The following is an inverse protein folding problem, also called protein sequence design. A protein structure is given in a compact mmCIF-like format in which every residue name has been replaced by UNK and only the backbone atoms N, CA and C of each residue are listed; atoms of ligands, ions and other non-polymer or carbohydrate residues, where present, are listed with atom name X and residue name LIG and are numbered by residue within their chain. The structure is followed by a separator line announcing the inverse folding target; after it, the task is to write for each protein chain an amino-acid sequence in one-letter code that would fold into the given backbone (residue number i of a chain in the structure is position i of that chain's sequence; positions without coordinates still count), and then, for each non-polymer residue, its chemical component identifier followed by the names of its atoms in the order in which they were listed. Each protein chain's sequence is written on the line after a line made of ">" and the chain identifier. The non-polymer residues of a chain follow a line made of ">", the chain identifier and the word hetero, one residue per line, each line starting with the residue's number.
data_IF_177071883222
#
_entry.id   IF_177071883222
#
_cell.length_a   1.000
_cell.length_b   1.000
_cell.length_c   1.000
_cell.angle_alpha   90.00
_cell.angle_beta   90.00
_cell.angle_gamma   90.00
#
_symmetry.space_group_name_H-M   'P 1'
#
loop_
_entity.id
_entity.type
_entity.pdbx_description
1 polymer ?
#
# COMPACT_ATOMS: atom_id res chain seq x y z
N UNK A 1 -22.35 40.85 40.99
CA UNK A 1 -22.14 40.75 39.40
C UNK A 1 -20.97 41.34 38.97
N UNK A 2 -20.28 40.23 38.05
CA UNK A 2 -19.08 40.74 37.34
C UNK A 2 -19.44 40.48 35.85
N UNK A 3 -18.96 41.90 35.28
CA UNK A 3 -19.66 42.07 33.65
C UNK A 3 -18.89 41.47 32.99
N UNK A 4 -19.19 40.50 32.26
CA UNK A 4 -18.57 39.46 31.17
C UNK A 4 -18.09 40.82 30.02
N UNK A 5 -16.67 40.77 30.02
CA UNK A 5 -16.53 41.81 28.68
C UNK A 5 -16.73 40.88 27.48
N UNK A 6 -17.95 41.06 26.62
CA UNK A 6 -18.36 40.21 25.48
C UNK A 6 -17.38 41.03 24.42
N UNK A 7 -16.37 41.56 24.30
CA UNK A 7 -15.59 42.04 23.11
C UNK A 7 -14.03 41.42 22.87
N UNK A 8 -14.26 40.38 23.03
CA UNK A 8 -12.88 39.72 22.40
C UNK A 8 -13.29 39.57 20.70
N UNK A 9 -12.85 40.62 20.29
CA UNK A 9 -12.55 40.43 18.26
C UNK A 9 -12.30 39.11 18.02
N UNK A 10 -12.64 38.52 17.06
CA UNK A 10 -12.45 37.22 16.59
C UNK A 10 -10.87 37.36 16.52
N UNK A 11 -10.14 36.79 16.44
CA UNK A 11 -8.74 36.95 16.18
C UNK A 11 -8.57 36.65 14.70
N UNK A 12 -8.69 37.29 13.84
CA UNK A 12 -8.36 37.13 12.18
C UNK A 12 -7.31 36.26 11.68
N UNK A 13 -7.76 35.12 11.16
CA UNK A 13 -6.85 33.41 10.83
C UNK A 13 -6.44 34.33 9.18
N UNK A 14 -5.12 35.09 8.84
CA UNK A 14 -4.92 35.05 7.87
C UNK A 14 -4.72 33.57 7.44
N UNK A 15 -4.07 32.64 7.59
CA UNK A 15 -4.36 31.55 7.16
C UNK A 15 -5.53 30.69 6.60
N UNK A 16 -6.98 30.97 7.10
CA UNK A 16 -8.67 31.34 6.76
C UNK A 16 -8.40 31.94 5.99
N UNK A 17 -8.36 32.90 5.89
CA UNK A 17 -8.69 34.07 4.30
C UNK A 17 -7.60 33.30 3.32
N UNK A 18 -6.64 32.96 3.47
CA UNK A 18 -5.76 32.54 2.20
C UNK A 18 -6.38 31.18 1.96
N UNK A 19 -7.06 30.26 2.52
CA UNK A 19 -7.91 29.80 2.02
C UNK A 19 -9.68 29.48 0.91
N UNK A 20 -9.95 30.88 1.79
CA UNK A 20 -11.35 31.24 1.21
C UNK A 20 -11.01 31.58 -0.08
N UNK A 21 -9.91 32.67 -0.47
CA UNK A 21 -9.58 33.62 -1.38
C UNK A 21 -8.79 32.30 -2.76
N UNK A 22 -8.30 31.38 -2.47
CA UNK A 22 -8.12 30.14 -3.06
C UNK A 22 -9.24 29.45 -3.47
N UNK A 23 -9.74 29.05 -2.60
CA UNK A 23 -11.50 28.42 -2.44
C UNK A 23 -12.02 29.23 -3.45
N UNK A 24 -12.62 29.93 -3.52
CA UNK A 24 -13.04 31.03 -3.95
C UNK A 24 -12.83 31.74 -5.95
N UNK A 25 -11.42 30.97 -5.56
CA UNK A 25 -11.12 31.67 -7.44
C UNK A 25 -10.99 30.32 -8.38
N UNK A 26 -12.08 30.42 -9.24
CA UNK A 26 -12.00 29.34 -10.58
C UNK A 26 -10.32 29.28 -11.17
N UNK A 27 -9.85 30.24 -11.02
CA UNK A 27 -8.13 30.03 -11.71
C UNK A 27 -7.60 29.83 -10.64
N UNK A 28 -6.09 29.34 -10.52
CA UNK A 28 -4.95 28.96 -9.80
C UNK A 28 -4.13 30.45 -9.96
N UNK A 29 -3.82 30.96 -8.63
CA UNK A 29 -3.43 32.71 -7.90
C UNK A 29 -1.96 32.37 -7.84
N UNK A 30 -1.16 33.32 -7.58
CA UNK A 30 0.04 33.40 -7.33
C UNK A 30 0.19 34.06 -6.02
N UNK A 31 1.25 33.90 -5.80
CA UNK A 31 0.92 34.22 -3.86
C UNK A 31 0.68 35.90 -3.91
N UNK A 32 1.51 36.82 -4.92
CA UNK A 32 0.84 37.93 -4.55
C UNK A 32 -0.72 38.13 -4.99
N UNK A 33 -1.49 37.97 -5.88
CA UNK A 33 -2.58 37.72 -5.81
C UNK A 33 -3.46 37.16 -4.76
N UNK A 34 -2.54 36.36 -4.24
CA UNK A 34 -3.69 35.69 -2.81
C UNK A 34 -3.52 37.06 -1.62
N UNK A 35 -2.03 37.16 -1.72
CA UNK A 35 -2.00 38.34 -0.63
C UNK A 35 -2.48 39.64 -1.03
N UNK A 36 -2.79 39.92 -1.81
CA UNK A 36 -4.20 41.35 -2.76
C UNK A 36 -5.16 41.05 -2.11
N UNK A 37 -6.14 40.12 -2.86
CA UNK A 37 -7.21 39.68 -2.13
C UNK A 37 -7.33 39.13 -0.62
N UNK A 38 -6.62 38.81 0.21
CA UNK A 38 -6.41 38.90 1.66
C UNK A 38 -6.30 40.24 2.01
N UNK A 39 -5.30 40.97 1.68
CA UNK A 39 -5.63 42.20 1.98
C UNK A 39 -6.76 43.30 1.73
N UNK A 40 -7.43 43.13 0.84
CA UNK A 40 -9.15 43.76 0.06
C UNK A 40 -10.48 43.33 1.78
N UNK A 41 -10.08 41.93 1.95
CA UNK A 41 -10.96 41.71 2.68
C UNK A 41 -10.46 42.08 4.44
N UNK A 42 -9.59 42.15 4.90
CA UNK A 42 -8.62 42.79 6.04
C UNK A 42 -7.27 43.22 5.50
N UNK A 43 -6.31 44.24 6.40
CA UNK A 43 -5.34 44.51 6.61
C UNK A 43 -4.31 43.63 6.90
N UNK A 44 -2.88 42.83 6.35
CA UNK A 44 -2.36 42.06 6.65
C UNK A 44 -1.78 43.16 8.05
N UNK A 45 -1.75 42.87 9.29
CA UNK A 45 -1.28 43.44 10.47
C UNK A 45 0.45 43.17 10.67
N UNK A 46 0.73 42.14 10.36
CA UNK A 46 1.79 41.18 10.38
C UNK A 46 3.43 41.99 9.95
N UNK A 47 4.28 41.77 10.51
CA UNK A 47 5.58 42.63 10.04
C UNK A 47 6.04 42.25 8.80
N UNK A 48 5.78 40.75 8.17
CA UNK A 48 6.20 40.69 6.66
C UNK A 48 4.83 39.99 6.19
N UNK A 49 4.36 41.25 5.21
CA UNK A 49 2.71 39.93 5.22
C UNK A 49 3.22 39.29 4.14
N UNK A 50 3.94 39.54 3.18
CA UNK A 50 4.32 38.19 2.26
C UNK A 50 4.87 36.72 2.71
N UNK A 51 5.38 36.89 3.77
CA UNK A 51 5.90 35.71 4.88
C UNK A 51 4.74 34.93 4.87
N UNK A 52 3.66 35.40 5.85
CA UNK A 52 2.33 35.35 6.40
C UNK A 52 2.08 34.50 5.22
N UNK A 53 1.45 35.05 4.34
CA UNK A 53 0.61 34.03 2.75
C UNK A 53 1.42 33.62 2.10
N UNK A 54 3.03 33.22 2.40
CA UNK A 54 3.48 32.18 1.85
C UNK A 54 3.54 31.07 3.08
N UNK A 55 3.60 31.46 4.33
CA UNK A 55 3.49 30.26 5.14
C UNK A 55 2.25 29.27 5.42
N UNK A 56 1.24 30.76 5.31
CA UNK A 56 -0.34 29.95 5.88
C UNK A 56 -0.73 28.57 3.75
N UNK A 57 0.10 29.20 2.59
CA UNK A 57 0.09 28.47 1.45
C UNK A 57 1.11 27.22 1.91
N UNK A 58 2.17 27.60 2.10
CA UNK A 58 2.88 26.50 2.51
C UNK A 58 2.82 25.00 3.49
N UNK A 59 1.90 25.28 4.09
CA UNK A 59 1.45 24.65 5.36
C UNK A 59 0.19 24.17 4.90
N UNK A 60 -0.64 24.61 3.68
CA UNK A 60 -1.75 23.98 3.66
C UNK A 60 -1.89 22.40 2.52
N UNK A 61 -2.35 21.50 3.07
CA UNK A 61 -2.54 20.71 1.74
C UNK A 61 -3.53 20.54 1.14
N UNK A 62 -4.52 21.97 1.01
CA UNK A 62 -5.63 21.79 0.16
C UNK A 62 -5.06 22.96 -1.07
N UNK A 63 -4.24 23.98 -0.53
CA UNK A 63 -3.66 25.09 -1.78
C UNK A 63 -2.48 24.16 -1.89
N UNK A 64 -2.34 24.00 -3.27
CA UNK A 64 -1.45 23.53 -4.13
C UNK A 64 -0.29 23.92 -5.35
N UNK A 65 0.34 23.39 -5.14
CA UNK A 65 1.36 24.32 -6.26
C UNK A 65 0.89 23.32 -7.95
N UNK A 66 0.72 24.32 -8.77
CA UNK A 66 0.40 23.66 -10.24
C UNK A 66 1.58 24.09 -11.45
N UNK A 67 2.40 24.44 -10.72
CA UNK A 67 3.42 24.92 -11.81
C UNK A 67 3.36 26.50 -12.06
N UNK A 68 4.53 26.88 -12.54
CA UNK A 68 4.60 28.47 -13.00
C UNK A 68 4.53 29.49 -11.89
N UNK A 69 4.48 29.19 -10.52
CA UNK A 69 4.54 29.58 -9.26
C UNK A 69 3.18 29.91 -8.69
N UNK A 70 1.93 29.02 -9.02
CA UNK A 70 0.41 29.91 -9.10
C UNK A 70 -0.01 28.35 -8.06
N UNK A 71 -0.87 28.62 -7.78
CA UNK A 71 -1.70 27.41 -6.87
C UNK A 71 -3.12 27.99 -6.66
N UNK A 72 -3.52 26.57 -6.56
CA UNK A 72 -4.73 26.48 -6.67
C UNK A 72 -5.23 25.27 -5.72
N UNK A 73 -6.74 25.58 -5.63
CA UNK A 73 -8.13 24.66 -4.96
C UNK A 73 -7.85 23.20 -5.04
N UNK A 74 -7.49 22.03 -4.03
CA UNK A 74 -6.79 20.65 -4.61
C UNK A 74 -7.92 20.07 -5.27
N UNK A 75 -9.11 20.00 -5.10
CA UNK A 75 -10.11 19.49 -5.55
C UNK A 75 -10.43 19.91 -7.11
N UNK A 76 -10.26 21.33 -7.29
CA UNK A 76 -10.74 21.86 -8.44
C UNK A 76 -8.95 21.26 -9.89
N UNK A 77 -8.16 21.11 -9.28
CA UNK A 77 -7.02 21.33 -10.11
C UNK A 77 -6.11 19.79 -10.52
N UNK A 78 -7.11 18.81 -9.65
CA UNK A 78 -7.15 17.72 -9.73
C UNK A 78 -7.93 17.23 -10.76
N UNK A 79 -9.21 17.66 -11.60
CA UNK A 79 -10.05 17.44 -12.35
C UNK A 79 -9.37 17.34 -13.68
N UNK A 80 -9.81 16.59 -14.03
CA UNK A 80 -9.79 16.17 -15.54
C UNK A 80 -8.25 15.30 -15.44
N UNK A 81 -7.96 14.37 -14.35
CA UNK A 81 -6.64 13.29 -14.21
C UNK A 81 -7.79 12.31 -14.39
N UNK A 82 -7.18 11.35 -14.95
CA UNK A 82 -7.03 10.05 -15.48
C UNK A 82 -6.54 8.85 -14.57
N UNK A 83 -6.82 8.00 -14.06
CA UNK A 83 -6.13 6.95 -12.88
C UNK A 83 -6.43 5.68 -13.41
N UNK A 84 -5.51 4.81 -13.37
CA UNK A 84 -5.20 3.28 -13.50
C UNK A 84 -5.42 2.31 -12.21
N UNK A 85 -6.56 1.72 -11.84
CA UNK A 85 -6.85 0.90 -10.93
C UNK A 85 -7.00 -0.84 -10.98
N UNK A 86 -5.86 -1.53 -11.10
CA UNK A 86 -5.81 -3.21 -11.32
C UNK A 86 -6.45 -3.58 -10.58
N UNK A 87 -7.92 -4.82 -11.09
CA UNK A 87 -8.06 -5.56 -10.41
C UNK A 87 -7.51 -6.57 -10.17
N UNK A 88 -7.85 -6.69 -8.46
CA UNK A 88 -7.11 -7.83 -7.97
C UNK A 88 -8.77 -9.21 -7.60
N UNK A 89 -7.76 -10.37 -8.03
CA UNK A 89 -9.01 -11.42 -8.10
C UNK A 89 -9.87 -11.42 -6.49
N UNK A 90 -9.00 -10.42 -4.96
CA UNK A 90 -10.11 -10.56 -3.81
C UNK A 90 -11.08 -9.83 -4.01
N UNK A 91 -10.74 -8.33 -5.03
CA UNK A 91 -11.42 -7.46 -5.23
C UNK A 91 -13.03 -7.82 -6.16
N UNK A 92 -12.69 -8.83 -6.65
CA UNK A 92 -13.57 -9.09 -7.66
C UNK A 92 -14.85 -10.37 -6.69
N UNK A 93 -13.65 -11.15 -5.93
CA UNK A 93 -14.70 -12.02 -5.51
C UNK A 93 -15.16 -11.12 -4.19
N UNK A 94 -14.64 -10.12 -2.97
CA UNK A 94 -15.07 -9.90 -2.04
C UNK A 94 -16.23 -8.75 -2.59
N UNK A 95 -16.11 -8.31 -4.07
CA UNK A 95 -16.91 -6.84 -4.11
C UNK A 95 -16.75 -5.71 -3.68
N UNK A 96 -15.20 -5.40 -3.53
CA UNK A 96 -14.67 -4.28 -2.96
C UNK A 96 -13.80 -3.89 -3.65
N UNK A 97 -13.38 -2.79 -3.69
CA UNK A 97 -12.16 -2.18 -4.32
C UNK A 97 -11.42 -1.55 -3.60
N UNK A 98 -10.10 -1.86 -3.25
CA UNK A 98 -9.20 -1.33 -2.43
C UNK A 98 -8.27 -0.05 -3.27
N UNK A 99 -8.15 0.68 -2.33
CA UNK A 99 -7.36 2.25 -3.02
C UNK A 99 -6.07 2.37 -3.00
N UNK A 100 -5.45 2.02 -4.00
CA UNK A 100 -4.00 2.85 -3.47
C UNK A 100 -3.53 4.18 -3.67
N UNK A 101 -2.40 4.90 -2.75
CA UNK A 101 -2.63 5.98 -2.72
C UNK A 101 -2.71 6.68 -3.79
N UNK A 102 -2.62 7.17 -4.75
CA UNK A 102 -2.83 8.01 -6.06
C UNK A 102 -4.57 8.21 -6.07
N UNK A 103 -5.15 6.62 -5.85
CA UNK A 103 -7.02 6.62 -6.03
C UNK A 103 -7.16 7.56 -4.82
N UNK A 104 -6.99 7.04 -3.38
CA UNK A 104 -7.32 7.68 -2.37
C UNK A 104 -6.92 9.50 -1.89
N UNK A 105 -5.89 9.96 -2.86
CA UNK A 105 -5.50 11.45 -3.27
C UNK A 105 -6.85 11.75 -4.02
N UNK A 106 -7.17 11.21 -5.13
CA UNK A 106 -8.01 11.68 -6.04
C UNK A 106 -9.63 11.89 -5.31
N UNK A 107 -9.98 10.07 -5.00
CA UNK A 107 -11.12 10.16 -4.59
C UNK A 107 -11.83 11.17 -3.00
N UNK A 108 -10.68 11.46 -2.42
CA UNK A 108 -10.33 11.81 -0.91
C UNK A 108 -9.27 12.85 -0.94
N UNK A 109 -9.42 14.11 -1.30
CA UNK A 109 -8.64 14.62 -1.27
C UNK A 109 -8.36 15.53 -0.44
N UNK A 110 -8.94 15.69 0.72
CA UNK A 110 -9.26 16.02 1.85
C UNK A 110 -8.64 15.05 3.43
N UNK A 111 -8.11 13.72 2.61
CA UNK A 111 -7.82 12.71 3.33
C UNK A 111 -6.61 13.03 4.15
N UNK A 112 -5.90 13.87 4.35
CA UNK A 112 -4.34 14.56 4.89
C UNK A 112 -4.18 15.63 5.39
N UNK A 113 -5.92 16.23 4.77
CA UNK A 113 -6.54 17.90 5.33
C UNK A 113 -6.51 17.81 6.82
N UNK A 114 -6.24 19.22 7.63
CA UNK A 114 -6.75 19.42 8.85
C UNK A 114 -8.62 19.30 8.92
N UNK A 115 -8.79 18.60 9.95
CA UNK A 115 -10.14 17.94 10.55
C UNK A 115 -11.16 19.28 9.64
N UNK A 116 -10.60 20.10 10.06
CA UNK A 116 -11.71 21.62 9.64
C UNK A 116 -12.08 21.54 7.85
N UNK A 117 -11.64 21.05 7.09
CA UNK A 117 -11.45 20.61 6.02
C UNK A 117 -11.72 18.96 5.04
N UNK A 118 -12.02 18.20 5.90
CA UNK A 118 -12.38 17.24 6.27
C UNK A 118 -13.57 16.73 5.37
N UNK A 119 -13.60 15.90 4.42
CA UNK A 119 -15.10 15.51 3.51
C UNK A 119 -14.84 14.20 2.98
N UNK A 120 -15.03 13.02 3.74
CA UNK A 120 -15.25 11.76 3.45
C UNK A 120 -16.58 11.33 2.62
N UNK A 121 -16.98 12.19 2.36
CA UNK A 121 -18.31 11.85 2.13
C UNK A 121 -18.22 10.62 0.53
N UNK A 122 -18.99 10.26 0.11
CA UNK A 122 -19.28 9.53 -0.82
C UNK A 122 -19.15 9.61 -2.44
N UNK A 123 -18.31 9.61 -3.28
CA UNK A 123 -18.19 10.00 -4.66
C UNK A 123 -19.33 9.36 -5.82
N UNK A 124 -19.47 10.08 -6.25
CA UNK A 124 -20.27 9.79 -7.57
C UNK A 124 -19.72 9.25 -8.83
N UNK A 125 -19.84 8.00 -9.31
CA UNK A 125 -19.33 7.71 -10.16
C UNK A 125 -20.12 7.44 -11.34
N UNK A 126 -19.94 7.45 -12.95
CA UNK A 126 -20.89 7.74 -13.75
C UNK A 126 -20.26 6.11 -14.45
N UNK A 127 -21.06 4.94 -14.94
CA UNK A 127 -20.69 4.20 -15.54
C UNK A 127 -21.25 4.70 -17.27
N UNK A 128 -20.54 3.77 -17.91
CA UNK A 128 -20.79 3.76 -19.74
C UNK A 128 -22.02 3.24 -20.10
N UNK A 129 -22.96 2.68 -18.95
CA UNK A 129 -24.23 2.48 -19.29
C UNK A 129 -24.83 3.56 -18.92
N UNK A 130 -24.45 4.84 -18.71
CA UNK A 130 -25.87 5.56 -17.86
C UNK A 130 -25.93 5.56 -16.90
N UNK A 131 -25.68 4.34 -16.11
CA UNK A 131 -26.19 4.68 -14.82
C UNK A 131 -24.69 5.06 -13.84
N UNK A 132 -25.46 5.64 -12.58
CA UNK A 132 -24.54 6.08 -11.48
C UNK A 132 -24.38 5.51 -10.36
N UNK A 133 -23.01 5.01 -9.96
CA UNK A 133 -22.65 4.01 -8.74
C UNK A 133 -22.45 4.83 -7.80
N UNK A 134 -22.14 4.88 -6.38
CA UNK A 134 -22.02 5.55 -5.44
C UNK A 134 -20.93 5.16 -4.36
N UNK A 135 -19.70 5.52 -4.45
CA UNK A 135 -18.32 4.88 -3.95
C UNK A 135 -18.48 5.86 -2.22
N UNK A 136 -18.63 4.68 -1.35
CA UNK A 136 -18.21 5.60 -0.15
C UNK A 136 -16.95 5.18 0.87
N UNK A 137 -15.99 5.90 1.20
CA UNK A 137 -14.88 5.31 1.90
C UNK A 137 -14.82 4.49 2.76
N UNK A 138 -14.66 3.09 2.76
CA UNK A 138 -14.22 2.64 3.88
C UNK A 138 -12.93 2.43 4.54
N UNK A 139 -12.97 1.87 5.21
CA UNK A 139 -11.96 1.23 6.48
C UNK A 139 -11.62 -0.21 6.58
N UNK A 140 -10.65 -0.93 6.05
CA UNK A 140 -11.04 -2.39 5.90
C UNK A 140 -9.81 -2.77 6.92
N UNK A 141 -9.26 -2.00 7.99
CA UNK A 141 -8.09 -2.26 8.40
C UNK A 141 -6.86 -2.54 7.89
N UNK A 142 -5.35 -2.55 8.59
CA UNK A 142 -4.57 -2.77 8.42
C UNK A 142 -3.38 -1.84 7.01
N UNK A 143 -4.06 -0.21 7.49
CA UNK A 143 -4.19 0.47 6.69
C UNK A 143 -4.84 0.50 5.17
N UNK A 144 -5.58 -0.17 4.92
CA UNK A 144 -6.03 -0.19 3.93
C UNK A 144 -7.57 0.62 3.88
N UNK A 145 -7.97 1.06 2.67
CA UNK A 145 -8.99 2.10 2.68
C UNK A 145 -9.46 1.51 1.15
N UNK A 146 -10.72 1.34 0.82
CA UNK A 146 -11.43 1.13 -0.53
C UNK A 146 -12.80 1.60 -0.17
N UNK A 147 -13.79 0.94 -1.30
CA UNK A 147 -15.04 0.75 -1.10
C UNK A 147 -16.02 -0.31 -1.30
N UNK A 148 -17.10 -0.47 -0.96
CA UNK A 148 -17.93 -1.27 -1.07
C UNK A 148 -19.16 -0.42 -2.18
N UNK A 149 -18.53 -1.05 -3.27
CA UNK A 149 -19.06 -0.05 -4.47
C UNK A 149 -20.93 -0.64 -4.61
N UNK A 150 -21.97 -0.40 -5.09
CA UNK A 150 -23.12 -0.27 -5.29
C UNK A 150 -23.68 -1.91 -6.19
N UNK A 151 -24.64 -1.82 -6.15
CA UNK A 151 -25.19 -3.24 -7.45
C UNK A 151 -25.24 -2.72 -8.66
N UNK A 152 -25.31 -1.55 -9.03
CA UNK A 152 -24.87 -1.35 -10.18
C UNK A 152 -23.66 -1.32 -10.74
N UNK A 153 -22.85 -0.68 -9.93
CA UNK A 153 -21.22 -0.93 -10.85
C UNK A 153 -20.96 -2.47 -10.83
N UNK A 154 -21.39 -3.05 -10.11
CA UNK A 154 -20.86 -4.27 -9.73
C UNK A 154 -21.22 -5.43 -11.02
N UNK A 155 -22.84 -4.69 -11.17
CA UNK A 155 -23.78 -5.18 -12.50
C UNK A 155 -22.98 -4.85 -13.90
N UNK A 156 -22.61 -3.98 -13.86
CA UNK A 156 -21.64 -3.42 -14.86
C UNK A 156 -20.61 -4.05 -15.53
N UNK A 157 -20.17 -4.40 -14.49
CA UNK A 157 -18.44 -4.83 -14.34
C UNK A 157 -18.70 -6.37 -14.39
N UNK A 158 -19.48 -7.19 -13.90
CA UNK A 158 -19.50 -8.46 -14.52
C UNK A 158 -20.08 -8.60 -15.99
N UNK A 159 -20.55 -7.79 -16.27
CA UNK A 159 -21.00 -7.96 -18.00
C UNK A 159 -20.05 -7.46 -18.82
N UNK A 160 -18.58 -6.99 -17.92
CA UNK A 160 -17.88 -6.59 -19.13
C UNK A 160 -16.68 -8.21 -18.97
N UNK A 161 -17.01 -9.21 -18.14
CA UNK A 161 -16.23 -10.31 -17.43
C UNK A 161 -14.62 -10.24 -16.89
N UNK A 162 -14.64 -9.73 -16.14
CA UNK A 162 -13.46 -9.13 -16.09
C UNK A 162 -12.30 -10.83 -14.90
N UNK A 163 -10.85 -10.13 -15.60
CA UNK A 163 -10.24 -11.24 -15.07
C UNK A 163 -9.24 -10.56 -14.01
N UNK A 164 -8.60 -11.64 -12.89
CA UNK A 164 -7.36 -10.75 -12.23
C UNK A 164 -6.47 -10.00 -13.05
N UNK A 165 -6.38 -8.46 -12.57
CA UNK A 165 -5.09 -7.98 -13.69
C UNK A 165 -5.62 -6.74 -14.61
N UNK A 166 -6.93 -7.38 -14.62
CA UNK A 166 -7.91 -6.24 -16.18
C UNK A 166 -7.79 -4.66 -15.25
N UNK A 167 -8.03 -4.23 -15.67
CA UNK A 167 -8.40 -2.54 -15.01
C UNK A 167 -9.51 -2.00 -15.22
N UNK A 168 -9.59 -0.69 -14.49
CA UNK A 168 -10.73 0.19 -14.26
C UNK A 168 -10.04 1.55 -14.67
N UNK A 169 -10.25 2.64 -15.37
CA UNK A 169 -9.53 3.71 -15.21
C UNK A 169 -11.02 4.88 -14.79
N UNK A 170 -10.43 5.74 -13.91
CA UNK A 170 -11.04 6.30 -13.12
C UNK A 170 -10.61 7.77 -13.68
N UNK A 171 -11.79 8.78 -14.41
CA UNK A 171 -11.65 10.02 -14.49
C UNK A 171 -12.14 10.68 -13.99
N UNK A 172 -11.51 11.74 -12.83
CA UNK A 172 -12.11 12.87 -12.17
C UNK A 172 -12.85 14.06 -13.42
N UNK A 173 -14.25 14.43 -13.09
CA UNK A 173 -14.66 14.88 -14.25
C UNK A 173 -14.79 15.61 -13.35
N UNK A 174 -15.30 16.37 -11.84
CA UNK A 174 -15.44 17.18 -11.21
C UNK A 174 -14.62 16.91 -9.98
N UNK A 175 -13.93 17.34 -8.95
CA UNK A 175 -13.00 16.86 -7.98
C UNK A 175 -13.59 17.71 -6.98
N UNK A 176 -14.68 18.79 -7.01
CA UNK A 176 -15.24 19.00 -6.52
C UNK A 176 -16.96 18.89 -5.97
N UNK A 177 -17.15 18.48 -7.45
CA UNK A 177 -18.70 18.23 -7.15
C UNK A 177 -18.40 16.38 -6.63
N UNK A 178 -16.82 16.19 -6.54
CA UNK A 178 -17.02 14.57 -6.18
C UNK A 178 -17.73 13.35 -7.30
N UNK A 179 -17.48 13.88 -8.83
CA UNK A 179 -17.70 13.35 -9.90
C UNK A 179 -16.81 12.79 -10.75
N UNK A 180 -16.90 11.78 -10.92
CA UNK A 180 -15.96 10.79 -11.22
C UNK A 180 -17.18 9.90 -12.81
N UNK A 181 -15.79 9.02 -13.05
CA UNK A 181 -16.36 8.15 -14.74
C UNK A 181 -15.36 7.89 -14.63
N UNK A 182 -15.52 6.23 -14.86
CA UNK A 182 -15.39 4.71 -15.14
C UNK A 182 -15.19 4.14 -16.17
N UNK A 183 -14.16 3.58 -16.72
CA UNK A 183 -13.96 2.70 -17.95
C UNK A 183 -13.78 1.36 -17.73
N UNK A 184 -13.77 0.32 -18.12
CA UNK A 184 -12.98 -0.83 -18.39
C UNK A 184 -11.86 -1.34 -19.43
N UNK A 185 -10.68 -1.49 -18.82
CA UNK A 185 -9.76 -2.31 -20.18
C UNK A 185 -9.24 -3.42 -19.89
N UNK A 186 -9.45 -4.30 -20.57
CA UNK A 186 -8.34 -5.66 -20.21
C UNK A 186 -7.14 -5.22 -20.39
N UNK A 187 -6.39 -6.12 -19.70
CA UNK A 187 -4.97 -6.27 -19.89
C UNK A 187 -4.36 -6.30 -21.75
N UNK A 188 -5.29 -7.26 -21.86
CA UNK A 188 -4.76 -7.85 -23.48
C UNK A 188 -4.46 -6.61 -24.03
N UNK A 189 -5.99 -5.08 -24.22
CA UNK A 189 -5.91 -4.42 -24.57
C UNK A 189 -4.62 -3.01 -24.22
N UNK A 190 -3.94 -3.16 -23.47
CA UNK A 190 -2.86 -2.20 -23.10
C UNK A 190 -2.17 -2.30 -24.34
N UNK A 191 -1.68 -0.44 -24.17
CA UNK A 191 -0.05 -0.72 -25.29
C UNK A 191 0.96 -0.12 -24.51
N UNK A 192 1.32 -1.76 -23.71
CA UNK A 192 2.63 -2.03 -22.69
C UNK A 192 3.67 -1.10 -23.30
N UNK A 193 4.12 -0.47 -24.22
CA UNK A 193 5.21 -0.01 -24.71
C UNK A 193 5.04 1.89 -24.60
N UNK A 194 3.78 2.32 -24.57
CA UNK A 194 3.21 4.21 -24.04
C UNK A 194 2.86 3.61 -22.60
N UNK A 195 2.35 2.84 -21.60
CA UNK A 195 2.60 2.31 -20.58
C UNK A 195 3.59 2.58 -19.93
N UNK A 196 4.99 1.78 -20.31
CA UNK A 196 6.00 1.72 -19.42
C UNK A 196 6.56 2.65 -19.90
N UNK A 197 6.48 4.04 -21.01
CA UNK A 197 7.13 5.22 -21.13
C UNK A 197 6.59 6.17 -20.07
N UNK A 198 5.53 6.07 -19.74
CA UNK A 198 4.19 6.59 -19.25
C UNK A 198 5.24 6.23 -17.53
N UNK A 199 5.31 5.41 -17.41
CA UNK A 199 5.96 5.11 -15.82
C UNK A 199 7.32 5.37 -15.88
N UNK A 200 8.13 5.23 -16.28
CA UNK A 200 9.23 5.72 -16.85
C UNK A 200 9.40 7.01 -16.27
N UNK A 201 8.85 7.86 -16.98
CA UNK A 201 8.61 9.54 -16.65
C UNK A 201 7.96 9.59 -15.15
N UNK A 202 7.46 9.17 -14.86
CA UNK A 202 6.58 8.92 -13.60
C UNK A 202 7.67 8.60 -12.43
N UNK A 203 8.23 7.84 -12.50
CA UNK A 203 9.09 7.50 -12.08
C UNK A 203 10.67 8.35 -11.72
N UNK A 204 11.18 8.71 -12.90
CA UNK A 204 12.15 9.62 -13.09
C UNK A 204 11.69 11.15 -12.18
N UNK A 205 10.18 11.45 -12.45
CA UNK A 205 9.62 12.93 -11.96
C UNK A 205 9.79 12.84 -10.16
N UNK A 206 9.48 11.26 -9.39
CA UNK A 206 9.30 10.90 -8.55
C UNK A 206 10.98 10.69 -7.79
N UNK A 207 11.66 10.52 -8.23
CA UNK A 207 13.01 10.42 -8.28
C UNK A 207 13.56 11.89 -7.90
N UNK A 208 13.36 12.53 -8.63
CA UNK A 208 13.50 14.31 -8.56
C UNK A 208 12.83 14.88 -7.24
N UNK A 209 12.39 14.25 -6.66
CA UNK A 209 11.40 14.42 -5.77
C UNK A 209 11.90 14.41 -4.44
N UNK A 210 12.45 12.96 -4.47
CA UNK A 210 13.12 12.28 -3.39
C UNK A 210 14.07 12.72 -3.24
N UNK A 211 14.96 13.04 -3.99
CA UNK A 211 16.41 13.59 -3.94
C UNK A 211 16.47 14.83 -3.39
N UNK A 212 15.51 15.43 -3.35
CA UNK A 212 15.37 17.27 -2.40
C UNK A 212 16.13 17.10 -0.75
N UNK A 213 16.32 17.92 0.04
CA UNK A 213 17.21 17.68 0.94
C UNK A 213 16.74 17.46 2.14
N UNK A 214 15.37 17.44 2.11
CA UNK A 214 14.41 16.83 3.35
C UNK A 214 13.35 15.51 2.79
N UNK A 215 14.20 15.12 1.57
CA UNK A 215 13.08 14.02 0.92
C UNK A 215 11.63 14.20 0.75
N UNK A 216 10.62 13.46 -0.07
CA UNK A 216 9.23 13.95 -0.03
C UNK A 216 8.91 12.40 0.83
N UNK A 217 8.06 12.58 1.43
CA UNK A 217 7.14 11.35 1.66
C UNK A 217 6.63 10.15 0.43
N UNK A 218 6.25 9.60 0.46
CA UNK A 218 5.44 8.91 -0.66
C UNK A 218 3.94 9.25 -1.28
N UNK A 219 3.51 9.84 0.21
CA UNK A 219 2.05 10.31 -0.49
C UNK A 219 1.85 12.02 -0.79
N UNK A 220 3.32 12.79 -0.42
CA UNK A 220 3.49 14.21 -0.96
C UNK A 220 4.13 13.91 -2.66
N UNK A 221 4.58 12.53 -2.99
CA UNK A 221 4.56 12.34 -4.63
C UNK A 221 3.08 12.34 -5.36
N UNK A 222 2.80 11.23 -4.36
CA UNK A 222 1.48 11.32 -5.48
C UNK A 222 0.64 12.30 -5.47
N UNK A 223 0.72 13.29 -4.44
CA UNK A 223 0.11 14.57 -4.37
C UNK A 223 0.51 15.67 -5.15
N UNK A 224 1.88 16.14 -5.69
CA UNK A 224 2.64 16.25 -6.40
C UNK A 224 2.51 16.09 -7.87
N UNK A 225 3.07 14.35 -8.51
CA UNK A 225 2.29 14.26 -9.57
C UNK A 225 1.53 14.34 -10.73
N UNK A 226 -0.21 14.66 -9.29
CA UNK A 226 -1.25 14.60 -9.63
C UNK A 226 -1.97 15.70 -9.49
N UNK A 227 -1.01 17.24 -8.96
CA UNK A 227 -1.60 18.47 -9.11
C UNK A 227 -0.43 18.72 -10.01
N UNK A 228 0.75 18.39 -10.57
CA UNK A 228 1.31 19.29 -11.68
C UNK A 228 0.68 18.31 -12.97
N UNK A 229 -0.33 17.25 -13.04
CA UNK A 229 -0.83 17.22 -14.49
C UNK A 229 -0.09 16.18 -15.11
N UNK A 230 0.72 15.05 -14.30
CA UNK A 230 1.16 14.00 -14.68
C UNK A 230 0.22 12.99 -15.12
N UNK A 231 -0.87 12.88 -14.14
CA UNK A 231 -2.15 12.08 -14.88
C UNK A 231 -3.15 12.73 -15.78
N UNK A 232 -3.10 14.14 -16.35
CA UNK A 232 -3.60 14.59 -17.20
C UNK A 232 -3.71 14.20 -18.73
N UNK A 233 -3.27 12.81 -19.09
CA UNK A 233 -3.18 12.15 -20.38
C UNK A 233 -4.00 11.12 -20.49
N UNK A 234 -3.90 10.96 -21.97
CA UNK A 234 -5.27 9.66 -22.34
C UNK A 234 -4.74 8.60 -21.90
N UNK A 235 -3.85 8.19 -21.61
CA UNK A 235 -2.96 6.88 -21.42
C UNK A 235 -2.58 7.23 -19.76
N UNK A 236 -3.24 6.72 -18.86
CA UNK A 236 -2.43 6.69 -17.39
C UNK A 236 -1.39 5.74 -17.03
N UNK A 237 0.17 6.26 -16.20
CA UNK A 237 0.50 5.58 -15.47
C UNK A 237 0.09 4.06 -15.29
N UNK A 238 0.61 2.85 -14.84
CA UNK A 238 0.23 2.29 -13.72
C UNK A 238 0.00 2.44 -12.20
N UNK A 239 -0.27 2.25 -11.22
CA UNK A 239 -0.80 2.47 -10.11
C UNK A 239 0.34 2.96 -9.32
N UNK A 240 0.19 4.06 -8.84
CA UNK A 240 1.42 3.98 -7.89
C UNK A 240 2.31 3.33 -6.77
N UNK A 241 1.76 2.57 -6.51
CA UNK A 241 2.22 1.32 -5.51
C UNK A 241 2.84 0.64 -6.25
N UNK A 242 2.33 0.01 -7.72
CA UNK A 242 2.67 -1.49 -8.99
C UNK A 242 3.98 0.16 -9.32
N UNK A 243 4.64 0.83 -9.35
CA UNK A 243 5.65 1.35 -10.17
C UNK A 243 6.86 1.96 -9.37
N UNK A 244 6.37 2.62 -8.23
CA UNK A 244 7.04 3.41 -6.96
C UNK A 244 7.27 2.02 -5.95
N UNK A 245 7.97 1.31 -6.21
CA UNK A 245 8.45 0.61 -4.55
C UNK A 245 8.98 0.42 -4.29
N UNK A 246 9.24 -0.04 -2.93
CA UNK A 246 10.39 0.43 -1.86
C UNK A 246 11.42 -0.51 -2.53
N UNK A 247 11.97 -1.13 -2.97
CA UNK A 247 12.96 -1.28 -3.85
C UNK A 247 13.54 -0.13 -5.09
N UNK A 248 12.14 0.07 -5.67
CA UNK A 248 12.86 1.53 -6.62
C UNK A 248 13.63 2.48 -5.89
N UNK A 249 12.69 3.10 -4.86
CA UNK A 249 13.09 3.92 -3.82
C UNK A 249 14.73 3.59 -3.14
N UNK A 250 15.18 2.26 -2.94
CA UNK A 250 16.72 1.96 -2.62
C UNK A 250 17.33 2.06 -3.74
N UNK A 251 16.88 1.77 -4.93
CA UNK A 251 18.01 1.80 -6.15
C UNK A 251 18.11 2.97 -6.30
N UNK A 252 17.14 3.73 -6.18
CA UNK A 252 17.36 5.20 -6.48
C UNK A 252 18.13 5.98 -5.30
N UNK A 253 18.60 5.55 -4.34
CA UNK A 253 19.20 6.17 -3.71
C UNK A 253 20.79 5.78 -3.13
N UNK A 254 20.94 4.48 -3.96
CA UNK A 254 22.21 4.08 -3.86
C UNK A 254 22.95 3.98 -4.95
N UNK A 255 22.10 4.32 -6.81
CA UNK A 255 23.05 4.31 -7.56
C UNK A 255 23.48 3.12 -8.07
N UNK A 256 22.47 1.98 -7.48
CA UNK A 256 22.37 0.77 -8.07
C UNK A 256 22.16 0.74 -10.05
N UNK A 257 23.03 -0.04 -10.75
CA UNK A 257 22.33 -0.16 -12.47
C UNK A 257 20.92 -0.95 -11.74
N UNK A 258 20.07 0.04 -12.78
CA UNK A 258 18.51 -0.16 -13.15
C UNK A 258 18.33 -1.54 -13.71
N UNK A 259 17.76 -2.42 -13.05
CA UNK A 259 16.93 -3.40 -13.73
C UNK A 259 16.01 -2.67 -13.74
N UNK A 260 15.01 -2.89 -14.71
CA UNK A 260 13.46 -2.53 -15.32
C UNK A 260 12.86 -3.49 -14.03
N UNK A 261 11.82 -3.13 -13.38
CA UNK A 261 11.07 -3.83 -13.05
C UNK A 261 10.55 -4.92 -13.77
N UNK A 262 10.73 -6.08 -13.72
CA UNK A 262 9.86 -7.24 -14.99
C UNK A 262 8.77 -7.19 -14.37
N UNK A 263 7.89 -7.18 -15.34
CA UNK A 263 6.40 -7.21 -15.33
C UNK A 263 6.17 -8.54 -14.43
N UNK A 264 5.20 -8.44 -13.63
CA UNK A 264 5.06 -8.84 -12.61
C UNK A 264 5.34 -10.77 -13.02
N UNK A 265 6.15 -11.61 -12.62
CA UNK A 265 6.89 -12.30 -13.15
C UNK A 265 5.62 -13.57 -13.21
N UNK A 266 5.42 -14.11 -14.55
CA UNK A 266 4.41 -14.48 -15.19
C UNK A 266 3.61 -16.10 -14.33
N UNK A 267 4.89 -16.48 -13.84
CA UNK A 267 4.53 -17.66 -12.37
C UNK A 267 3.76 -16.94 -11.08
N UNK A 268 4.19 -16.03 -11.18
CA UNK A 268 3.20 -15.68 -9.50
C UNK A 268 1.97 -15.44 -9.70
N UNK A 269 2.17 -14.80 -10.96
CA UNK A 269 0.44 -14.18 -11.80
C UNK A 269 -0.59 -15.75 -11.99
N UNK A 270 0.30 -16.71 -12.91
CA UNK A 270 -0.18 -17.95 -12.51
C UNK A 270 -0.84 -18.45 -11.30
N UNK A 271 0.37 -17.93 -10.20
CA UNK A 271 -0.43 -19.13 -9.31
C UNK A 271 -1.89 -18.19 -8.07
N UNK A 272 -1.73 -16.63 -8.95
CA UNK A 272 -2.55 -15.47 -8.05
C UNK A 272 -4.30 -16.02 -9.45
N UNK A 273 -3.92 -17.11 -9.90
CA UNK A 273 -4.92 -17.35 -10.27
C UNK A 273 -6.12 -18.50 -9.77
N UNK A 274 -5.83 -19.04 -8.68
CA UNK A 274 -6.78 -20.00 -7.83
C UNK A 274 -8.06 -19.23 -7.03
N UNK A 275 -8.82 -19.26 -7.16
CA UNK A 275 -9.78 -18.79 -6.53
C UNK A 275 -9.70 -18.44 -5.31
N UNK A 276 -9.97 -17.16 -4.60
CA UNK A 276 -10.14 -16.96 -3.35
C UNK A 276 -11.19 -17.54 -2.56
N UNK A 277 -10.75 -18.63 -1.20
CA UNK A 277 -11.84 -19.32 -0.54
C UNK A 277 -12.35 -17.96 0.37
N UNK A 278 -13.63 -18.43 0.04
CA UNK A 278 -14.67 -17.55 1.42
C UNK A 278 -14.43 -18.57 2.52
N UNK A 279 -13.96 -18.27 3.73
CA UNK A 279 -13.61 -19.20 4.90
C UNK A 279 -15.22 -19.47 5.55
N UNK A 280 -16.13 -20.60 4.87
CA UNK A 280 -17.25 -21.25 5.80
C UNK A 280 -16.73 -21.68 7.14
N UNK A 281 -16.86 -20.90 8.64
CA UNK A 281 -17.40 -21.80 9.99
C UNK A 281 -17.68 -23.14 10.00
N UNK A 282 -19.09 -22.80 8.97
CA UNK A 282 -19.70 -24.66 9.11
C UNK A 282 -19.27 -25.23 8.21
N UNK A 283 -18.60 -25.00 7.33
CA UNK A 283 -17.94 -26.18 6.08
C UNK A 283 -16.16 -25.25 6.04
N UNK A 284 -15.41 -25.71 6.87
CA UNK A 284 -13.99 -25.43 6.99
C UNK A 284 -13.57 -26.26 5.61
N UNK A 285 -12.40 -25.22 4.92
CA UNK A 285 -11.18 -25.98 3.90
C UNK A 285 -11.06 -27.15 4.23
N UNK A 286 -11.13 -28.41 3.45
CA UNK A 286 -10.87 -30.21 3.82
C UNK A 286 -8.94 -30.17 3.59
N UNK A 287 -8.86 -29.27 4.65
CA UNK A 287 -7.06 -28.78 4.96
C UNK A 287 -6.60 -30.18 5.23
N UNK A 288 -5.56 -31.06 5.02
CA UNK A 288 -5.11 -32.28 5.41
C UNK A 288 -4.79 -32.62 7.05
N UNK A 289 -5.24 -33.41 7.45
CA UNK A 289 -5.29 -33.33 9.00
C UNK A 289 -3.79 -32.59 9.88
N UNK A 290 -2.82 -32.49 9.12
CA UNK A 290 -1.89 -31.96 9.89
C UNK A 290 -2.22 -30.35 9.92
N UNK A 291 -3.10 -29.69 9.16
CA UNK A 291 -3.54 -28.45 9.09
C UNK A 291 -4.84 -28.30 10.09
N UNK A 292 -5.43 -29.47 10.93
CA UNK A 292 -6.22 -29.21 12.21
C UNK A 292 -5.55 -28.29 13.11
N UNK A 293 -5.82 -27.05 13.60
CA UNK A 293 -5.50 -26.72 14.99
C UNK A 293 -6.04 -27.64 16.32
N UNK A 294 -6.91 -28.25 16.06
CA UNK A 294 -7.55 -29.23 17.04
C UNK A 294 -6.51 -30.38 17.46
N UNK A 295 -6.03 -30.70 16.24
CA UNK A 295 -4.98 -31.58 16.64
C UNK A 295 -3.33 -31.53 17.05
N UNK A 296 -3.19 -30.22 17.47
CA UNK A 296 -2.08 -30.28 18.27
C UNK A 296 -0.77 -29.31 17.78
N UNK A 297 0.01 -29.02 18.34
CA UNK A 297 1.16 -28.26 17.26
C UNK A 297 1.26 -28.42 15.70
N UNK A 298 1.74 -27.89 15.14
CA UNK A 298 1.49 -27.51 13.63
C UNK A 298 3.49 -27.44 13.29
N UNK A 299 3.41 -28.72 13.01
CA UNK A 299 5.57 -29.07 12.17
C UNK A 299 5.90 -28.62 11.06
N UNK A 300 6.92 -27.81 10.50
CA UNK A 300 7.31 -28.05 9.20
C UNK A 300 7.26 -29.27 8.86
N UNK A 301 7.27 -29.64 7.23
CA UNK A 301 7.24 -30.65 6.54
C UNK A 301 8.68 -30.98 6.13
N UNK A 302 9.39 -32.86 6.13
CA UNK A 302 10.45 -32.50 5.80
C UNK A 302 10.26 -32.73 4.04
N UNK A 303 11.58 -32.00 3.82
CA UNK A 303 11.61 -32.09 2.02
C UNK A 303 11.71 -33.54 1.73
N UNK A 304 11.00 -33.60 0.89
CA UNK A 304 10.67 -35.53 0.35
C UNK A 304 11.94 -35.51 -0.77
N UNK A 305 12.04 -34.33 -1.34
CA UNK A 305 13.63 -34.60 -2.74
C UNK A 305 14.50 -34.71 -2.04
N UNK A 306 14.75 -34.09 -0.68
CA UNK A 306 16.27 -33.69 -0.07
C UNK A 306 16.42 -35.62 0.55
N UNK A 307 15.44 -36.52 0.61
CA UNK A 307 15.92 -37.81 1.39
C UNK A 307 16.23 -38.55 -0.05
N UNK A 308 15.71 -38.44 -1.29
CA UNK A 308 16.70 -39.08 -2.33
C UNK A 308 17.63 -38.21 -2.90
N UNK A 309 17.79 -37.04 -3.15
CA UNK A 309 19.00 -36.81 -3.88
C UNK A 309 19.66 -35.78 -3.09
N UNK A 310 20.29 -34.81 -3.81
CA UNK A 310 20.15 -33.09 -3.75
C UNK A 310 19.17 -32.47 -4.53
N UNK A 311 19.37 -31.02 -3.61
CA UNK A 311 18.50 -30.53 -3.70
C UNK A 311 18.77 -28.87 -4.35
N UNK A 312 17.84 -28.29 -4.87
CA UNK A 312 18.00 -26.72 -4.52
C UNK A 312 18.05 -26.08 -3.56
N UNK A 313 18.96 -25.72 -2.08
CA UNK A 313 18.53 -25.30 -0.90
C UNK A 313 18.58 -23.66 -0.55
N UNK A 314 17.61 -23.61 -0.31
CA UNK A 314 17.34 -21.44 0.21
C UNK A 314 17.67 -21.62 1.29
N UNK A 315 18.07 -20.55 1.71
CA UNK A 315 18.69 -19.92 3.20
C UNK A 315 17.97 -18.60 3.33
N UNK A 316 17.45 -18.30 4.49
CA UNK A 316 16.89 -17.25 4.74
C UNK A 316 17.22 -16.76 6.25
N UNK A 317 17.33 -15.58 6.21
CA UNK A 317 17.61 -14.66 7.61
C UNK A 317 16.44 -13.80 7.75
N UNK A 318 16.38 -14.36 9.11
CA UNK A 318 14.67 -13.89 9.44
C UNK A 318 14.58 -13.02 10.89
N UNK A 319 14.35 -12.10 10.70
CA UNK A 319 14.85 -10.81 11.42
C UNK A 319 13.68 -10.18 11.95
N UNK A 320 13.25 -9.66 13.40
CA UNK A 320 12.34 -9.00 13.55
C UNK A 320 12.49 -7.97 13.30
N UNK A 321 11.52 -6.48 12.49
CA UNK A 321 12.22 -5.34 12.52
C UNK A 321 11.95 -4.48 13.27
N UNK A 322 11.85 -4.55 14.74
CA UNK A 322 11.70 -4.00 15.70
C UNK A 322 13.16 -4.45 16.68
N UNK A 323 13.77 -5.58 16.29
CA UNK A 323 15.13 -6.21 16.75
C UNK A 323 15.66 -6.68 15.43
N UNK A 324 16.54 -5.77 14.53
CA UNK A 324 16.91 -5.81 13.59
C UNK A 324 18.60 -6.65 14.20
N UNK A 325 18.67 -6.52 15.28
CA UNK A 325 19.95 -7.58 16.08
C UNK A 325 19.60 -8.97 16.18
N UNK A 326 18.25 -9.28 16.21
CA UNK A 326 17.71 -11.16 16.47
C UNK A 326 16.98 -11.61 15.65
N UNK A 327 18.21 -12.13 14.94
CA UNK A 327 17.85 -13.12 13.90
C UNK A 327 18.25 -14.60 13.56
N UNK A 328 16.95 -15.49 12.58
CA UNK A 328 17.65 -16.90 12.12
C UNK A 328 18.07 -16.92 11.22
N UNK A 329 18.59 -17.56 10.57
CA UNK A 329 19.22 -18.39 9.47
C UNK A 329 18.41 -19.24 9.19
N UNK A 330 17.56 -19.81 8.31
CA UNK A 330 16.40 -20.87 8.22
C UNK A 330 17.02 -21.50 6.93
N UNK A 331 16.93 -22.62 6.67
CA UNK A 331 17.52 -23.32 5.30
C UNK A 331 16.46 -24.08 5.04
N UNK A 332 15.96 -24.05 3.95
CA UNK A 332 14.92 -24.88 3.44
C UNK A 332 15.33 -25.38 1.85
N UNK A 333 14.52 -26.76 1.26
CA UNK A 333 14.66 -27.21 0.17
C UNK A 333 13.30 -26.51 -0.61
N UNK A 334 14.19 -27.07 -1.92
CA UNK A 334 12.84 -26.32 -3.16
C UNK A 334 11.23 -27.29 -2.77
N UNK A 335 11.29 -27.99 -2.12
CA UNK A 335 10.16 -29.08 -2.15
C UNK A 335 9.31 -28.09 -0.66
N UNK A 336 9.34 -27.67 -0.03
CA UNK A 336 8.84 -27.31 1.16
C UNK A 336 8.22 -25.44 0.67
N UNK A 337 7.51 -25.53 1.42
CA UNK A 337 6.26 -24.64 1.12
C UNK A 337 6.40 -23.32 1.81
N UNK A 338 6.11 -22.02 2.07
CA UNK A 338 6.25 -20.82 2.73
C UNK A 338 5.40 -20.93 3.88
N UNK A 339 4.82 -22.31 4.41
CA UNK A 339 3.79 -22.85 5.52
C UNK A 339 4.78 -23.40 6.17
N UNK A 340 5.98 -24.42 5.37
CA UNK A 340 6.54 -25.04 6.12
C UNK A 340 8.14 -23.77 6.66
N UNK A 341 8.17 -22.83 5.78
CA UNK A 341 9.24 -21.69 6.73
C UNK A 341 8.59 -20.47 7.68
N UNK A 342 7.06 -20.29 7.58
CA UNK A 342 6.03 -20.08 8.46
C UNK A 342 6.58 -20.84 10.26
N UNK A 343 6.26 -22.46 9.93
CA UNK A 343 6.33 -23.32 10.97
C UNK A 343 7.57 -23.16 11.51
N UNK A 344 8.59 -22.90 10.38
CA UNK A 344 10.24 -23.00 10.73
C UNK A 344 10.24 -21.49 11.34
N UNK A 345 9.78 -20.81 11.40
CA UNK A 345 9.79 -19.14 12.21
C UNK A 345 9.10 -19.85 12.89
N UNK A 346 8.30 -19.84 13.59
CA UNK A 346 7.57 -20.25 14.87
C UNK A 346 8.39 -20.86 15.66
N UNK A 347 9.48 -21.94 15.38
CA UNK A 347 10.49 -23.23 15.80
C UNK A 347 11.78 -22.24 16.61
N UNK A 348 12.00 -21.35 15.31
CA UNK A 348 13.21 -20.30 15.33
C UNK A 348 12.91 -19.38 16.47
N UNK A 349 12.09 -18.77 16.42
CA UNK A 349 11.66 -18.00 17.52
C UNK A 349 10.73 -18.60 19.03
N UNK A 350 10.98 -19.68 19.28
CA UNK A 350 10.11 -20.11 20.19
C UNK A 350 8.99 -19.63 20.27
N UNK A 351 7.89 -19.53 19.19
CA UNK A 351 6.97 -18.64 19.60
C UNK A 351 5.60 -19.57 19.55
N UNK A 352 4.33 -19.48 19.30
CA UNK A 352 3.48 -20.16 19.75
C UNK A 352 2.93 -20.07 17.82
N UNK A 353 2.21 -20.87 17.31
CA UNK A 353 1.50 -20.94 16.02
C UNK A 353 -0.22 -20.74 16.47
N UNK A 354 -0.33 -19.49 17.07
CA UNK A 354 -2.09 -19.03 17.49
C UNK A 354 -2.14 -18.42 17.02
N UNK A 355 -2.16 -17.50 15.88
CA UNK A 355 -2.79 -16.46 14.69
C UNK A 355 -2.19 -16.95 13.35
N UNK A 356 -3.37 -16.24 12.50
CA UNK A 356 -3.22 -15.42 11.43
C UNK A 356 -1.74 -15.15 10.91
N UNK A 357 -1.20 -15.22 9.81
CA UNK A 357 0.00 -14.91 9.31
C UNK A 357 -0.22 -14.77 7.86
N UNK A 358 0.86 -13.88 6.87
CA UNK A 358 0.98 -13.62 5.77
C UNK A 358 2.51 -13.54 5.33
N UNK A 359 2.63 -13.97 4.46
CA UNK A 359 3.75 -13.59 3.32
C UNK A 359 3.03 -12.51 2.24
N UNK A 360 4.54 -11.52 2.52
CA UNK A 360 4.64 -10.78 0.77
C UNK A 360 5.57 -10.87 0.28
N UNK A 361 5.94 -10.69 -0.57
CA UNK A 361 6.83 -10.92 -2.17
C UNK A 361 7.55 -9.52 -1.87
N UNK A 362 7.06 -8.70 -1.08
CA UNK A 362 7.72 -7.23 -1.18
C UNK A 362 7.84 -6.90 0.29
N UNK A 363 8.23 -5.62 0.55
CA UNK A 363 8.47 -5.60 1.90
C UNK A 363 8.05 -5.02 3.06
N UNK A 364 6.22 -4.86 1.52
CA UNK A 364 5.17 -3.79 2.49
C UNK A 364 4.10 -4.85 2.92
N UNK A 365 2.85 -4.42 2.92
CA UNK A 365 1.67 -5.28 3.26
C UNK A 365 1.09 -4.69 1.99
N UNK A 366 0.72 -5.61 1.20
CA UNK A 366 0.06 -4.90 0.03
C UNK A 366 -1.04 -6.40 -0.38
N UNK A 367 -2.16 -6.18 0.42
CA UNK A 367 -3.67 -6.94 0.43
C UNK A 367 -3.68 -7.44 -0.85
N UNK A 368 -3.26 -7.08 -2.51
CA UNK A 368 -3.61 -7.37 -3.62
C UNK A 368 -2.38 -8.55 -3.66
N UNK A 369 -1.25 -8.72 -3.09
CA UNK A 369 -0.06 -9.52 -3.29
C UNK A 369 0.15 -10.37 -1.95
N UNK A 370 -1.08 -10.90 -1.53
CA UNK A 370 -1.10 -11.52 -0.20
C UNK A 370 -0.72 -13.16 -0.15
N UNK A 371 -0.28 -13.72 0.68
CA UNK A 371 0.00 -14.68 0.38
C UNK A 371 -0.62 -15.14 2.02
N UNK A 372 -1.25 -15.62 2.14
CA UNK A 372 -2.12 -15.59 3.90
C UNK A 372 -2.02 -17.53 4.26
N UNK A 373 -2.44 -17.65 5.45
CA UNK A 373 -2.21 -18.93 6.32
C UNK A 373 -3.34 -19.77 5.39
N UNK A 374 -3.15 -20.71 5.92
CA UNK A 374 -4.66 -21.86 4.89
C UNK A 374 -6.18 -21.40 5.90
N UNK A 375 -5.90 -20.94 6.68
CA UNK A 375 -7.06 -20.28 7.43
C UNK A 375 -7.57 -18.98 6.99
N UNK A 376 -6.62 -17.81 6.16
CA UNK A 376 -6.94 -16.71 5.85
C UNK A 376 -7.83 -16.45 4.73
N UNK A 377 -8.94 -15.81 4.61
CA UNK A 377 -9.45 -15.47 3.56
C UNK A 377 -8.48 -14.72 2.20
N UNK A 378 -7.85 -14.90 2.00
CA UNK A 378 -6.84 -14.82 1.01
C UNK A 378 -6.77 -15.71 -0.47
N UNK A 379 -6.71 -15.45 -1.43
CA UNK A 379 -6.45 -15.76 -2.92
C UNK A 379 -4.97 -16.89 -2.88
N UNK A 380 -4.40 -16.89 -2.39
CA UNK A 380 -3.42 -17.56 -2.42
C UNK A 380 -2.67 -18.12 -0.94
N UNK A 381 -2.41 -19.28 -0.68
CA UNK A 381 -2.04 -19.88 0.93
C UNK A 381 -0.78 -20.23 0.61
N UNK A 382 -0.10 -20.50 1.90
CA UNK A 382 0.74 -20.41 2.13
C UNK A 382 1.64 -21.93 2.01
N UNK A 383 0.63 -22.69 2.27
CA UNK A 383 1.26 -24.61 1.65
C UNK A 383 0.75 -25.09 0.51
N UNK A 384 0.24 -23.91 -0.46
CA UNK A 384 0.43 -24.34 -2.01
C UNK A 384 1.29 -23.73 -2.32
N UNK A 385 2.41 -23.11 -1.93
CA UNK A 385 3.41 -22.19 -2.51
C UNK A 385 4.69 -22.64 -2.14
N UNK A 386 5.26 -23.87 -2.80
CA UNK A 386 6.82 -24.12 -2.67
C UNK A 386 7.75 -23.53 -2.76
N UNK A 387 8.98 -23.08 -2.02
CA UNK A 387 9.84 -22.40 -2.01
C UNK A 387 10.88 -22.08 -3.84
N UNK A 388 10.66 -23.45 -4.34
CA UNK A 388 11.21 -23.19 -5.40
C UNK A 388 10.58 -22.95 -6.45
N UNK A 389 9.21 -22.36 -6.43
CA UNK A 389 8.25 -22.44 -7.29
C UNK A 389 8.31 -20.13 -7.53
N UNK A 390 9.39 -20.13 -6.03
CA UNK A 390 9.03 -18.00 -6.31
C UNK A 390 10.61 -17.75 -6.65
N UNK A 391 10.42 -16.48 -7.34
CA UNK A 391 11.15 -15.48 -8.24
C UNK A 391 12.29 -15.31 -6.63
N UNK A 392 13.18 -16.14 -6.15
CA UNK A 392 14.35 -15.89 -5.43
C UNK A 392 15.59 -15.68 -6.45
N UNK A 393 16.24 -14.46 -5.72
CA UNK A 393 17.68 -13.89 -5.84
C UNK A 393 18.41 -13.71 -4.54
N UNK A 394 19.59 -14.22 -4.11
CA UNK A 394 20.33 -13.86 -3.15
C UNK A 394 20.13 -12.32 -2.69
N UNK A 395 20.11 -11.85 -1.86
CA UNK A 395 19.39 -10.67 -1.78
C UNK A 395 18.09 -9.92 -1.52
N UNK A 396 17.60 -10.75 -1.56
CA UNK A 396 16.40 -10.09 -2.19
C UNK A 396 15.25 -10.39 -0.64
N UNK A 397 14.74 -9.41 -0.31
CA UNK A 397 13.99 -9.57 1.32
C UNK A 397 12.60 -9.20 0.77
N UNK A 398 11.95 -9.81 1.51
CA UNK A 398 10.10 -9.57 1.65
C UNK A 398 9.50 -9.84 3.15
N UNK A 399 8.73 -9.79 3.43
CA UNK A 399 7.82 -9.96 4.46
C UNK A 399 7.02 -11.00 5.05
N UNK A 400 7.68 -11.32 6.02
CA UNK A 400 6.53 -12.33 6.88
C UNK A 400 5.51 -11.43 8.08
N UNK A 401 4.48 -11.10 7.73
CA UNK A 401 3.43 -10.84 9.03
C UNK A 401 2.99 -11.57 9.69
N UNK A 402 2.95 -11.76 10.94
CA UNK A 402 2.16 -12.40 12.02
C UNK A 402 1.42 -11.93 12.96
N UNK A 403 0.59 -12.02 13.72
CA UNK A 403 -0.42 -11.88 14.35
C UNK A 403 -1.13 -10.63 13.63
N UNK A 404 -2.47 -10.78 13.15
CA UNK A 404 -2.98 -9.59 12.61
C UNK A 404 -3.78 -8.28 13.70
N UNK A 405 -3.51 -9.30 15.03
CA UNK A 405 -3.91 -8.28 16.32
C UNK A 405 -2.07 -7.10 16.46
N UNK A 406 -1.61 -8.17 17.06
CA UNK A 406 -0.03 -7.27 17.51
C UNK A 406 0.80 -6.85 16.69
N UNK A 407 0.35 -7.35 15.44
CA UNK A 407 1.24 -7.08 13.51
C UNK A 407 2.71 -6.87 14.04
N UNK A 408 3.50 -8.29 14.15
CA UNK A 408 4.61 -8.89 13.73
C UNK A 408 5.13 -8.89 12.54
N UNK A 409 6.35 -7.31 12.32
CA UNK A 409 6.70 -7.99 11.08
C UNK A 409 8.46 -8.27 10.98
N UNK A 410 8.57 -9.23 10.17
CA UNK A 410 10.09 -9.94 10.27
C UNK A 410 10.17 -9.43 8.66
N UNK A 411 11.71 -8.83 8.53
CA UNK A 411 12.17 -9.27 7.04
C UNK A 411 12.95 -10.61 7.04
N UNK A 412 12.33 -10.84 6.10
CA UNK A 412 12.86 -12.27 5.38
C UNK A 412 13.68 -11.95 4.52
N UNK A 413 15.49 -12.26 4.29
CA UNK A 413 16.28 -11.78 2.94
C UNK A 413 16.83 -13.05 2.90
N UNK A 414 16.79 -13.72 1.52
CA UNK A 414 17.51 -14.64 0.92
C UNK A 414 19.26 -14.18 0.70
N UNK A 415 19.89 -14.92 1.80
CA UNK A 415 21.22 -14.88 1.92
C UNK A 415 22.46 -16.21 1.50
N UNK A 416 21.32 -17.01 0.87
CA UNK A 416 22.09 -18.30 -0.37
C UNK A 416 20.96 -19.03 -0.45
N UNK A 417 21.93 -19.66 -1.94
CA UNK A 417 21.08 -20.18 -2.77
C UNK A 417 21.96 -21.41 -3.41
N UNK A 418 21.97 -22.62 -3.13
CA UNK A 418 22.51 -23.63 -3.51
C UNK A 418 22.40 -24.69 -4.26
N UNK A 419 22.77 -24.85 -5.85
CA UNK A 419 21.45 -25.55 -6.58
C UNK A 419 22.02 -27.06 -6.20
N UNK A 420 22.85 -27.62 -6.05
CA UNK A 420 23.16 -29.30 -5.50
C UNK A 420 23.48 -28.82 -3.79
N UNK A 421 22.53 -29.04 -2.97
CA UNK A 421 22.72 -29.17 -1.79
C UNK A 421 22.50 -29.99 -1.38
N UNK A 422 23.67 -30.75 -0.70
CA UNK A 422 23.49 -32.14 -0.23
C UNK A 422 21.86 -32.86 0.26
N UNK A 423 22.03 -34.17 0.08
CA UNK A 423 20.88 -34.82 1.03
C UNK A 423 20.51 -34.73 2.64
N UNK A 424 19.36 -34.12 3.38
CA UNK A 424 19.59 -34.15 4.46
C UNK A 424 17.78 -33.81 4.92
N UNK A 425 17.94 -33.52 6.09
CA UNK A 425 16.75 -33.03 7.13
C UNK A 425 16.70 -31.73 6.51
N UNK A 426 15.49 -31.34 6.06
CA UNK A 426 15.12 -29.69 6.20
C UNK A 426 13.63 -29.60 6.72
N UNK A 427 13.35 -28.61 6.94
CA UNK A 427 14.39 -27.40 6.96
C UNK A 427 15.10 -27.60 8.20
N UNK A 428 16.56 -26.42 8.18
CA UNK A 428 17.44 -26.20 9.31
C UNK A 428 17.39 -25.14 10.04
N UNK A 429 17.79 -25.07 11.10
CA UNK A 429 18.25 -23.29 11.77
C UNK A 429 19.39 -23.58 11.58
N UNK A 430 20.36 -23.13 10.25
CA UNK A 430 21.95 -23.22 10.26
C UNK A 430 22.64 -21.92 11.13
N UNK A 431 22.22 -21.26 12.03
CA UNK A 431 22.25 -20.05 12.40
C UNK A 431 21.49 -18.77 13.25
N UNK A 432 21.79 -18.55 14.67
CA UNK A 432 20.99 -17.57 14.85
C UNK A 432 22.15 -16.39 16.06
N UNK A 433 21.41 -15.23 15.76
CA UNK A 433 21.75 -14.37 16.88
C UNK A 433 20.56 -13.61 17.60
N UNK A 434 21.17 -13.12 19.24
CA UNK A 434 20.13 -13.08 19.98
C UNK A 434 18.72 -13.90 20.60
N UNK A 435 18.72 -13.22 21.99
CA UNK A 435 17.51 -14.28 22.07
C UNK A 435 16.36 -13.92 21.62
N UNK A 436 15.55 -14.70 21.87
CA UNK A 436 14.35 -14.23 20.75
C UNK A 436 12.93 -13.20 22.15
N UNK A 437 12.43 -12.43 21.29
CA UNK A 437 11.62 -11.33 22.60
C UNK A 437 10.54 -12.53 22.60
N UNK A 438 10.01 -12.48 23.46
CA UNK A 438 8.92 -12.65 23.81
C UNK A 438 7.49 -12.55 22.73
N UNK A 439 6.86 -13.44 22.55
CA UNK A 439 5.52 -13.67 21.32
C UNK A 439 4.54 -12.20 21.78
N UNK A 440 4.25 -11.91 22.95
CA UNK A 440 3.24 -10.85 23.47
C UNK A 440 4.28 -10.15 23.94
N UNK A 441 4.25 -8.94 23.62
CA UNK A 441 4.92 -7.84 24.33
C UNK A 441 4.52 -7.24 25.74
N UNK A 442 3.42 -7.53 25.75
CA UNK A 442 2.90 -7.12 27.69
C UNK A 442 2.64 -8.37 28.77
N UNK A 443 3.43 -8.04 29.48
CA UNK A 443 3.56 -9.35 30.59
C UNK A 443 2.33 -9.16 31.29
N UNK A 444 1.88 -11.19 31.23
CA UNK A 444 0.41 -11.47 31.69
C UNK A 444 -0.12 -10.95 32.61
N UNK A 445 0.80 -10.78 33.58
CA UNK A 445 0.45 -10.72 35.00
C UNK A 445 0.06 -9.03 35.22
N UNK A 446 1.24 -8.26 34.95
CA UNK A 446 1.56 -7.16 35.33
C UNK A 446 0.94 -5.53 34.30
N UNK A 447 0.87 -6.15 32.75
CA UNK A 447 0.33 -5.44 31.48
C UNK A 447 1.36 -4.74 31.43
N UNK A 448 2.33 -4.81 31.65
CA UNK A 448 3.33 -3.71 31.75
C UNK A 448 4.29 -4.34 30.08
N UNK A 449 4.64 -3.67 29.43
CA UNK A 449 5.25 -3.43 28.16
C UNK A 449 6.92 -4.28 28.17
N UNK A 450 6.56 -5.72 27.84
CA UNK A 450 8.05 -5.75 27.90
C UNK A 450 9.30 -5.61 26.58
N UNK A 451 8.77 -5.46 25.71
CA UNK A 451 8.85 -5.00 24.21
C UNK A 451 8.12 -4.20 23.79
N UNK A 452 8.57 -3.25 22.61
CA UNK A 452 7.97 -2.58 21.78
C UNK A 452 7.77 -3.20 20.14
N UNK A 453 7.43 -4.19 19.87
CA UNK A 453 7.49 -4.51 18.39
C UNK A 453 6.96 -3.68 17.01
N UNK A 454 7.11 -2.38 17.90
CA UNK A 454 6.46 -1.02 16.41
C UNK A 454 7.50 -0.37 16.58
N UNK A 455 8.63 -0.47 17.16
CA UNK A 455 9.58 0.11 17.43
C UNK A 455 10.31 0.32 15.86
N UNK A 456 10.23 1.65 15.36
CA UNK A 456 11.15 1.64 14.12
C UNK A 456 12.80 1.46 13.94
N UNK A 457 13.50 0.76 13.79
CA UNK A 457 15.19 1.24 13.47
C UNK A 457 15.82 2.45 13.09
#
# INVERSE_FOLDING_TARGET
>A
MKGVDMTRRKKVSFTALAHQVVFESPQPLTAAEIQARVQAITPITTKNPKATIRSAISQSRMIVAVGGRRYGWKPRVISGSLLRHTLSEAELVKRVLHWDRDMLEAICPTFFAKQMYEDRGPVSVSLPDGQTATFALEFFGGRTWGTVADEAFHAWLRAQSPVPGDHLLFRIVDGEAKAYAVTFQARRDRDEAAIAARNQAFIAEAARLARRPHGAAPWDIASYLMTHGFYKHPIPPDPIGEIWTEEVRRSLRFGEEFAVPEPPDSALSTLFGMKAQVYDPDNPPDLPPEYDPSRGRRHPRASRKARTGSVTAYTFRVSHRALPDVWRDIQLAEDQTLEDLHLAIQDAFLWGDDHLYSFFMSREQDPSAEIGSPWSETSLHTHQVEIGSLPLRKGKVFLYFFDYGDSHEFDVKVIGIDPLAPKGDYPQIVAYHGASPPQYPFDPETGEMQWNPWARP
#
